data_IF_336515888715
#
_entry.id   IF_336515888715
#
_cell.length_a   1.000
_cell.length_b   1.000
_cell.length_c   1.000
_cell.angle_alpha   90.00
_cell.angle_beta   90.00
_cell.angle_gamma   90.00
#
_symmetry.space_group_name_H-M   'P 1'
#
loop_
_entity.id
_entity.type
_entity.pdbx_description
1 polymer ?
#
# COMPACT_ATOMS: atom_id res chain seq x y z
N UNK A 1 -15.98 -8.21 -22.31
CA UNK A 1 -14.33 -7.21 -21.53
C UNK A 1 -14.41 -7.52 -20.42
N UNK A 2 -13.08 -8.66 -19.83
CA UNK A 2 -12.02 -9.56 -20.36
C UNK A 2 -11.13 -9.18 -19.24
N UNK A 3 -11.22 -10.08 -17.94
CA UNK A 3 -9.94 -9.93 -17.46
C UNK A 3 -8.54 -10.06 -17.61
N UNK A 4 -8.00 -10.17 -18.72
CA UNK A 4 -6.74 -10.08 -19.57
C UNK A 4 -6.33 -8.76 -19.99
N UNK A 5 -7.28 -7.83 -19.81
CA UNK A 5 -6.91 -6.14 -19.66
C UNK A 5 -6.63 -5.73 -18.54
N UNK A 6 -7.06 -5.80 -17.29
CA UNK A 6 -6.89 -6.01 -16.14
C UNK A 6 -5.58 -6.34 -16.22
N UNK A 7 -5.36 -7.79 -15.84
CA UNK A 7 -3.69 -8.00 -16.23
C UNK A 7 -2.61 -7.42 -16.88
N UNK A 8 -3.52 -6.95 -18.04
CA UNK A 8 -2.46 -5.71 -18.67
C UNK A 8 -2.24 -4.56 -17.93
N UNK A 9 -2.92 -4.14 -17.50
CA UNK A 9 -2.99 -2.54 -16.71
C UNK A 9 -2.66 -2.59 -15.34
N UNK A 10 -2.77 -3.81 -14.59
CA UNK A 10 -1.68 -3.96 -13.19
C UNK A 10 -0.46 -4.22 -13.77
N UNK A 11 0.07 -2.52 -14.66
CA UNK A 11 1.29 -2.61 -14.65
C UNK A 11 1.69 -2.14 -12.86
N UNK A 12 1.79 -2.44 -12.25
CA UNK A 12 2.88 -2.51 -10.93
C UNK A 12 3.63 -1.30 -10.74
N UNK A 13 2.57 -0.52 -9.81
CA UNK A 13 3.76 1.12 -9.34
C UNK A 13 5.31 0.24 -8.49
N UNK A 14 5.62 -0.70 -9.12
CA UNK A 14 6.87 -0.88 -9.01
C UNK A 14 8.08 -0.22 -10.16
N UNK A 15 9.23 0.25 -9.78
CA UNK A 15 10.07 0.37 -11.03
C UNK A 15 10.14 -0.87 -12.61
N UNK A 16 9.55 0.05 -13.67
CA UNK A 16 9.28 -0.96 -14.52
C UNK A 16 10.47 -1.01 -15.84
N UNK A 17 11.44 -1.69 -15.19
CA UNK A 17 12.10 -2.47 -16.47
C UNK A 17 11.49 -2.44 -17.90
N UNK A 18 11.09 -1.43 -18.73
CA UNK A 18 11.60 -1.35 -20.04
C UNK A 18 13.36 -0.97 -20.79
N UNK A 19 13.48 -1.75 -21.34
CA UNK A 19 15.05 -1.53 -21.98
C UNK A 19 15.95 0.01 -22.09
N UNK A 20 15.27 0.66 -21.48
CA UNK A 20 15.89 2.06 -21.29
C UNK A 20 15.23 3.23 -20.10
N UNK A 21 14.28 2.33 -19.22
CA UNK A 21 13.58 3.36 -18.20
C UNK A 21 13.89 2.89 -16.82
N UNK A 22 13.91 3.37 -15.66
CA UNK A 22 14.12 2.74 -14.34
C UNK A 22 13.18 3.98 -13.65
N UNK A 23 11.95 3.61 -13.21
CA UNK A 23 11.93 4.98 -12.65
C UNK A 23 9.93 4.62 -12.30
N UNK A 24 9.50 5.33 -11.26
CA UNK A 24 8.48 5.00 -10.64
C UNK A 24 6.95 5.31 -12.15
N UNK A 25 6.23 4.46 -11.29
CA UNK A 25 4.96 4.57 -12.92
C UNK A 25 4.27 6.34 -13.02
N UNK A 26 4.44 6.77 -11.74
CA UNK A 26 3.88 8.69 -11.73
C UNK A 26 4.96 9.30 -12.61
N UNK A 27 6.26 8.94 -12.38
CA UNK A 27 7.74 9.27 -13.30
C UNK A 27 7.77 9.07 -14.98
N UNK A 28 7.46 7.70 -14.77
CA UNK A 28 7.75 7.39 -16.23
C UNK A 28 6.35 6.55 -17.04
N UNK A 29 5.51 5.83 -16.99
CA UNK A 29 4.72 5.54 -17.96
C UNK A 29 3.38 5.92 -17.59
N UNK A 30 3.00 6.63 -16.90
CA UNK A 30 2.00 7.22 -16.34
C UNK A 30 0.77 6.64 -16.42
N UNK A 31 0.53 5.28 -16.27
CA UNK A 31 -0.40 4.17 -16.36
C UNK A 31 -1.07 4.62 -15.46
N UNK A 32 -2.81 4.85 -15.54
CA UNK A 32 -3.41 5.70 -14.66
C UNK A 32 -4.08 4.83 -13.79
N UNK A 33 -4.30 4.97 -12.35
CA UNK A 33 -4.86 3.64 -11.45
C UNK A 33 -6.09 4.15 -11.56
N UNK A 34 -7.06 3.10 -11.09
CA UNK A 34 -8.26 3.40 -10.98
C UNK A 34 -8.91 3.76 -9.66
N UNK A 35 -9.06 5.17 -9.83
CA UNK A 35 -9.31 5.70 -8.26
C UNK A 35 -10.77 6.47 -8.49
N UNK A 36 -11.70 6.42 -7.66
CA UNK A 36 -12.72 6.81 -7.34
C UNK A 36 -12.77 8.20 -6.73
N UNK A 37 -11.54 8.64 -6.40
CA UNK A 37 -11.59 10.13 -6.37
C UNK A 37 -11.36 11.01 -7.30
N UNK A 38 -11.89 12.39 -6.62
CA UNK A 38 -12.36 12.87 -7.90
C UNK A 38 -11.30 13.87 -8.02
N UNK A 39 -10.12 13.26 -8.56
CA UNK A 39 -8.09 14.25 -8.18
C UNK A 39 -8.36 15.56 -9.28
N UNK A 40 -8.97 15.40 -10.47
CA UNK A 40 -9.39 16.93 -11.07
C UNK A 40 -9.87 17.99 -10.39
N UNK A 41 -10.11 17.67 -9.26
CA UNK A 41 -10.90 18.85 -8.08
C UNK A 41 -9.70 18.86 -6.94
N UNK A 42 -9.33 17.85 -6.87
CA UNK A 42 -8.33 17.67 -5.50
C UNK A 42 -6.88 19.02 -5.99
N UNK A 43 -6.42 18.80 -7.22
CA UNK A 43 -5.11 19.58 -8.10
C UNK A 43 -6.19 21.02 -8.20
N UNK A 44 -7.19 21.46 -8.34
CA UNK A 44 -7.66 22.28 -7.55
C UNK A 44 -7.62 22.83 -6.77
N UNK A 45 -8.06 22.44 -5.93
CA UNK A 45 -7.80 22.82 -4.17
C UNK A 45 -6.21 22.63 -3.47
N UNK A 46 -5.61 21.56 -4.03
CA UNK A 46 -4.06 21.56 -3.36
C UNK A 46 -3.06 23.11 -4.28
N UNK A 47 -4.00 23.89 -4.90
CA UNK A 47 -2.68 24.65 -5.90
C UNK A 47 -1.54 25.41 -5.10
N UNK A 48 -2.14 25.72 -3.72
CA UNK A 48 -1.34 26.57 -2.54
C UNK A 48 -0.56 25.31 -1.67
N UNK A 49 -1.07 24.41 -1.85
CA UNK A 49 -0.92 23.25 -0.75
C UNK A 49 1.02 22.84 -1.12
N UNK A 50 1.60 22.64 -0.10
CA UNK A 50 3.14 22.62 -0.16
C UNK A 50 3.34 20.90 -1.22
N UNK A 51 2.50 19.81 -1.10
CA UNK A 51 2.81 18.47 -1.18
C UNK A 51 1.85 18.50 -2.62
N UNK A 52 2.03 18.67 -3.44
CA UNK A 52 1.76 18.64 -4.99
C UNK A 52 1.54 17.37 -5.60
N UNK A 53 2.91 16.79 -5.65
CA UNK A 53 2.93 15.73 -5.72
C UNK A 53 1.99 14.31 -5.60
N UNK A 54 1.02 14.19 -4.19
CA UNK A 54 0.07 13.59 -3.63
C UNK A 54 -1.06 13.42 -5.19
N UNK A 55 -1.43 14.76 -6.18
CA UNK A 55 -2.26 14.13 -7.13
C UNK A 55 -1.58 12.71 -8.05
N UNK A 56 -0.11 13.35 -8.45
CA UNK A 56 0.62 12.90 -9.46
C UNK A 56 0.08 11.11 -8.48
N UNK A 57 0.51 10.67 -7.76
CA UNK A 57 0.21 9.43 -6.29
C UNK A 57 -1.31 9.10 -6.66
N UNK A 58 -1.65 9.81 -6.72
CA UNK A 58 -3.49 9.62 -6.35
C UNK A 58 -3.67 8.99 -8.13
N UNK A 59 -3.59 9.62 -8.71
CA UNK A 59 -3.87 9.05 -10.32
C UNK A 59 -2.77 8.13 -10.89
N UNK A 60 -1.46 7.97 -10.92
CA UNK A 60 -0.53 7.19 -11.35
C UNK A 60 0.19 5.77 -10.33
N UNK A 61 -0.69 6.00 -8.92
CA UNK A 61 -0.02 5.09 -8.05
C UNK A 61 1.53 5.94 -7.29
N UNK A 62 1.28 5.21 -6.06
CA UNK A 62 1.91 5.64 -5.30
C UNK A 62 3.44 4.89 -5.09
N UNK A 63 4.72 5.57 -4.74
CA UNK A 63 5.74 5.27 -4.66
C UNK A 63 6.43 4.08 -4.10
N UNK A 64 6.12 3.01 -4.35
CA UNK A 64 6.48 1.83 -3.00
C UNK A 64 8.27 2.31 -3.02
N UNK A 65 9.00 2.56 -2.39
CA UNK A 65 10.14 2.73 -1.84
C UNK A 65 11.18 1.30 -1.69
N UNK A 66 10.72 0.42 -2.42
CA UNK A 66 11.39 -0.89 -2.47
C UNK A 66 12.53 -0.81 -3.25
N UNK A 67 13.61 -1.04 -2.72
CA UNK A 67 14.96 -1.93 -3.45
C UNK A 67 14.92 -2.84 -3.92
N UNK A 68 14.41 -3.02 -5.28
CA UNK A 68 14.42 -4.58 -5.55
C UNK A 68 15.92 -4.93 -5.97
N UNK A 69 17.00 -4.04 -6.33
CA UNK A 69 18.27 -4.50 -7.14
C UNK A 69 19.08 -4.87 -6.28
N UNK A 70 19.09 -4.79 -4.68
CA UNK A 70 20.09 -5.31 -3.83
C UNK A 70 19.96 -6.22 -2.79
N UNK A 71 18.52 -6.46 -2.26
CA UNK A 71 17.89 -6.99 -1.17
C UNK A 71 16.81 -7.77 -1.86
N UNK A 72 16.61 -8.30 -2.81
CA UNK A 72 15.34 -9.36 -2.72
C UNK A 72 16.26 -10.70 -3.22
N UNK A 73 16.22 -11.88 -2.74
CA UNK A 73 16.03 -13.06 -3.02
C UNK A 73 15.01 -13.57 -2.89
N UNK A 74 14.72 -13.93 -4.00
CA UNK A 74 13.13 -14.32 -4.23
C UNK A 74 13.13 -16.08 -4.52
N UNK A 75 14.78 -16.40 -4.03
CA UNK A 75 14.31 -18.46 -3.86
C UNK A 75 13.45 -18.41 -2.82
N UNK A 76 13.11 -18.05 -1.76
CA UNK A 76 12.16 -18.12 -0.61
C UNK A 76 11.13 -19.12 -1.60
N UNK A 77 11.41 -19.93 -1.87
CA UNK A 77 10.45 -20.57 -2.57
C UNK A 77 9.05 -21.35 -2.28
N UNK A 78 9.14 -21.38 -0.55
CA UNK A 78 8.27 -22.04 -0.02
C UNK A 78 7.96 -21.27 1.37
N UNK A 79 7.07 -20.61 1.23
CA UNK A 79 6.68 -19.83 2.53
C UNK A 79 5.21 -19.85 3.13
N UNK A 80 5.29 -20.52 4.32
CA UNK A 80 4.31 -21.42 5.31
C UNK A 80 3.64 -20.18 5.59
N UNK A 81 2.41 -19.98 5.81
CA UNK A 81 1.56 -19.00 6.54
C UNK A 81 1.32 -19.68 8.30
N UNK A 82 1.15 -18.63 8.77
CA UNK A 82 1.21 -18.90 10.48
C UNK A 82 0.69 -19.29 11.13
N UNK A 83 0.75 -20.27 11.70
CA UNK A 83 -0.17 -21.15 12.56
C UNK A 83 -1.76 -20.18 12.68
N UNK A 84 -2.06 -19.34 12.90
CA UNK A 84 -3.34 -18.62 13.22
C UNK A 84 -3.86 -18.74 12.04
N UNK A 85 -3.34 -18.29 10.92
CA UNK A 85 -3.84 -17.91 9.21
C UNK A 85 -4.35 -20.21 9.22
N UNK A 86 -3.45 -21.02 9.30
CA UNK A 86 -3.99 -22.29 9.09
C UNK A 86 -4.58 -22.93 9.96
N UNK A 87 -5.00 -22.49 11.17
CA UNK A 87 -5.85 -23.41 12.12
C UNK A 87 -7.01 -22.58 11.57
N UNK A 88 -7.01 -21.36 11.57
CA UNK A 88 -8.94 -20.77 11.02
C UNK A 88 -8.57 -20.40 9.45
N UNK A 89 -8.58 -20.84 8.69
CA UNK A 89 -8.80 -21.26 6.92
C UNK A 89 -9.87 -20.73 6.57
N UNK A 90 -10.53 -21.08 7.21
CA UNK A 90 -12.32 -20.53 6.82
C UNK A 90 -12.80 -18.92 6.52
N UNK A 91 -11.88 -18.37 7.91
CA UNK A 91 -11.89 -17.31 7.79
C UNK A 91 -11.21 -16.48 7.19
N UNK A 92 -9.87 -16.81 6.81
CA UNK A 92 -8.71 -16.27 5.87
C UNK A 92 -9.74 -16.38 4.28
N UNK A 93 -10.08 -17.27 4.13
CA UNK A 93 -11.06 -17.56 2.46
C UNK A 93 -12.05 -16.43 2.73
N UNK A 94 -13.04 -16.13 3.85
CA UNK A 94 -13.79 -15.45 4.14
C UNK A 94 -13.28 -14.07 3.82
N UNK A 95 -12.03 -13.64 4.16
CA UNK A 95 -11.28 -12.55 3.61
C UNK A 95 -11.15 -11.86 2.78
N UNK A 96 -10.16 -13.40 1.86
CA UNK A 96 -9.96 -13.13 0.70
C UNK A 96 -10.76 -12.96 -0.63
N UNK A 97 -12.16 -13.86 -0.13
CA UNK A 97 -13.46 -13.48 -1.35
C UNK A 97 -13.76 -11.94 -0.93
N UNK A 98 -13.79 -11.65 0.31
CA UNK A 98 -14.25 -10.21 0.36
C UNK A 98 -13.30 -8.83 -0.05
N UNK A 99 -12.47 -8.97 0.41
CA UNK A 99 -11.24 -8.47 -0.30
C UNK A 99 -10.80 -8.26 -1.54
N UNK A 100 -11.03 -9.46 -2.30
CA UNK A 100 -11.08 -9.33 -3.90
C UNK A 100 -12.13 -9.16 -4.38
N UNK A 101 -13.50 -8.65 -3.71
CA UNK A 101 -14.91 -9.01 -4.14
C UNK A 101 -14.94 -7.15 -4.02
N UNK A 102 -14.02 -6.24 -3.23
CA UNK A 102 -13.43 -4.89 -3.18
C UNK A 102 -12.44 -4.61 -3.98
N UNK A 103 -11.70 -5.59 -5.02
CA UNK A 103 -11.23 -5.11 -6.13
C UNK A 103 -9.86 -4.99 -5.39
N UNK A 104 -9.65 -5.42 -4.09
CA UNK A 104 -8.27 -4.68 -3.19
C UNK A 104 -7.54 -5.70 -3.25
N UNK A 105 -7.37 -6.71 -3.26
CA UNK A 105 -6.42 -7.65 -3.92
C UNK A 105 -7.09 -8.56 -4.91
N UNK A 106 -6.19 -8.82 -6.02
CA UNK A 106 -5.97 -10.00 -7.44
C UNK A 106 -5.84 -11.04 -6.90
N UNK A 107 -6.26 -12.48 -8.21
CA UNK A 107 -6.64 -13.31 -7.64
C UNK A 107 -7.76 -14.38 -6.45
N UNK A 108 -7.62 -15.09 -6.14
CA UNK A 108 -6.98 -16.09 -6.01
C UNK A 108 -6.26 -17.05 -7.08
N UNK A 109 -4.54 -16.47 -7.45
CA UNK A 109 -4.51 -17.18 -8.77
C UNK A 109 -3.64 -18.70 -8.59
N UNK A 110 -3.94 -19.57 -9.65
CA UNK A 110 -3.77 -20.98 -9.53
C UNK A 110 -2.04 -20.89 -9.37
N UNK A 111 -1.43 -20.62 -10.29
CA UNK A 111 -0.16 -20.48 -10.09
C UNK A 111 0.88 -18.54 -10.30
N UNK A 112 2.04 -18.78 -10.25
CA UNK A 112 2.72 -17.30 -10.38
C UNK A 112 2.06 -16.66 -11.86
N UNK A 113 1.43 -15.39 -12.21
CA UNK A 113 0.99 -14.81 -13.01
C UNK A 113 2.03 -13.88 -13.49
N UNK A 114 3.43 -13.87 -13.24
CA UNK A 114 4.77 -13.03 -13.53
C UNK A 114 5.60 -14.04 -14.00
N UNK A 115 6.93 -13.83 -14.54
CA UNK A 115 7.39 -14.45 -15.80
C UNK A 115 8.72 -14.24 -14.13
N UNK A 116 8.96 -13.39 -13.47
CA UNK A 116 9.85 -13.01 -12.45
C UNK A 116 9.05 -13.72 -11.27
N UNK A 117 10.36 -13.84 -10.48
CA UNK A 117 9.80 -14.50 -8.53
C UNK A 117 9.06 -13.25 -7.95
N UNK A 118 8.26 -14.00 -7.05
CA UNK A 118 7.57 -13.64 -6.40
C UNK A 118 8.18 -13.17 -4.74
N UNK A 119 8.04 -11.96 -4.26
CA UNK A 119 7.87 -12.17 -2.34
C UNK A 119 6.42 -12.75 -2.42
N UNK A 120 7.02 -13.45 -0.71
CA UNK A 120 5.63 -13.93 -0.51
C UNK A 120 5.72 -13.98 1.05
N UNK A 121 4.76 -13.11 1.40
CA UNK A 121 4.46 -13.15 2.87
C UNK A 121 3.63 -13.65 3.52
N UNK A 122 4.02 -14.37 4.59
CA UNK A 122 2.74 -15.28 5.26
C UNK A 122 1.67 -14.45 5.86
N UNK A 123 0.16 -15.18 5.77
CA UNK A 123 -0.19 -14.35 6.60
C UNK A 123 -0.61 -15.30 8.04
N UNK A 124 -1.09 -14.09 8.95
CA UNK A 124 -1.56 -14.71 9.92
C UNK A 124 -2.98 -14.11 10.73
N UNK A 125 -3.84 -14.82 11.73
CA UNK A 125 -5.19 -14.53 12.02
C UNK A 125 -5.21 -14.49 13.38
N UNK A 126 -5.69 -13.56 14.07
CA UNK A 126 -6.26 -12.97 15.26
C UNK A 126 -7.62 -12.78 16.01
N UNK A 127 -8.06 -13.17 16.70
CA UNK A 127 -9.63 -12.84 17.22
C UNK A 127 -8.95 -11.47 17.54
N UNK A 128 -10.29 -10.77 17.16
CA UNK A 128 -10.94 -8.84 17.47
C UNK A 128 -11.09 -9.14 18.99
N UNK A 129 -10.94 -8.71 19.68
CA UNK A 129 -11.34 -8.40 21.03
C UNK A 129 -12.99 -8.21 21.10
N UNK A 130 -13.17 -7.39 20.29
CA UNK A 130 -15.24 -7.46 20.34
C UNK A 130 -16.26 -7.54 18.94
N UNK A 131 -15.37 -8.82 18.75
CA UNK A 131 -16.02 -9.42 17.19
C UNK A 131 -16.00 -10.95 16.76
N UNK A 132 -16.44 -11.56 16.79
CA UNK A 132 -16.17 -13.40 16.06
C UNK A 132 -15.69 -13.37 14.89
N UNK A 133 -15.51 -11.89 14.41
CA UNK A 133 -14.70 -11.87 13.39
C UNK A 133 -13.08 -11.95 13.64
N UNK A 134 -12.22 -12.61 12.82
CA UNK A 134 -10.72 -12.39 13.01
C UNK A 134 -10.25 -11.27 12.24
N UNK A 135 -8.96 -10.41 13.06
CA UNK A 135 -8.09 -10.18 11.98
C UNK A 135 -7.12 -10.73 11.22
N UNK A 136 -7.44 -10.31 9.80
CA UNK A 136 -6.42 -11.07 8.97
C UNK A 136 -4.80 -10.16 9.33
N UNK A 137 -3.59 -10.40 9.12
CA UNK A 137 -2.62 -9.81 9.41
C UNK A 137 -1.44 -10.77 8.22
N UNK A 138 -0.79 -9.37 7.18
CA UNK A 138 -0.25 -9.89 5.97
C UNK A 138 1.33 -9.41 6.91
N UNK A 139 1.99 -10.65 7.06
CA UNK A 139 3.89 -10.86 7.57
C UNK A 139 4.83 -9.82 6.99
N UNK A 140 4.64 -8.38 6.82
CA UNK A 140 5.47 -8.02 6.02
C UNK A 140 6.74 -7.85 6.31
N UNK A 141 7.25 -8.54 7.69
CA UNK A 141 8.48 -8.44 8.12
C UNK A 141 9.35 -9.81 8.09
N UNK A 142 8.58 -10.51 7.38
CA UNK A 142 9.06 -12.04 7.47
C UNK A 142 9.25 -12.46 6.15
N UNK A 143 10.49 -13.27 5.92
CA UNK A 143 11.50 -13.59 6.82
C UNK A 143 12.07 -12.72 6.96
N UNK A 144 13.04 -12.23 8.28
CA UNK A 144 13.65 -11.29 8.95
C UNK A 144 14.52 -11.28 8.45
N UNK A 145 15.60 -9.92 7.76
CA UNK A 145 16.35 -10.05 7.14
C UNK A 145 16.58 -9.98 5.46
N UNK A 146 14.94 -10.74 5.05
CA UNK A 146 14.70 -10.66 3.59
C UNK A 146 13.02 -10.43 3.19
N UNK A 147 12.27 -10.02 4.34
CA UNK A 147 11.22 -9.67 4.14
C UNK A 147 10.70 -8.55 3.62
N UNK A 148 9.62 -7.75 3.08
CA UNK A 148 9.15 -6.13 2.23
C UNK A 148 9.62 -5.20 3.22
N UNK A 149 9.51 -5.10 4.44
CA UNK A 149 10.39 -4.15 5.30
C UNK A 149 11.20 -4.15 5.42
N UNK A 150 12.52 -5.43 5.10
CA UNK A 150 13.73 -4.98 4.79
C UNK A 150 14.48 -4.19 4.03
N UNK A 151 13.43 -4.18 2.95
CA UNK A 151 13.69 -4.12 1.76
C UNK A 151 13.40 -2.50 1.50
N UNK A 152 12.83 -1.49 2.66
CA UNK A 152 12.70 0.04 2.58
C UNK A 152 13.48 0.66 3.15
N UNK A 153 13.67 1.47 2.78
CA UNK A 153 15.13 2.43 3.89
C UNK A 153 14.05 3.13 4.81
N UNK A 154 14.33 3.02 5.64
CA UNK A 154 13.86 3.71 7.09
C UNK A 154 13.93 5.36 6.92
N UNK A 155 14.77 5.84 6.64
CA UNK A 155 15.76 7.28 6.60
C UNK A 155 15.49 7.69 4.90
N UNK A 156 14.81 6.96 4.11
CA UNK A 156 15.19 7.33 2.19
C UNK A 156 13.93 7.23 1.76
N UNK A 157 13.74 8.26 1.20
CA UNK A 157 12.28 8.31 0.25
C UNK A 157 12.65 9.39 -0.93
N UNK A 158 11.58 8.45 -2.13
CA UNK A 158 12.32 9.20 -3.26
C UNK A 158 13.76 9.67 -3.44
N UNK A 159 14.51 8.64 -3.01
CA UNK A 159 16.29 9.53 -2.75
C UNK A 159 16.05 10.56 -2.00
N UNK A 160 15.37 10.72 -1.38
CA UNK A 160 15.67 11.95 -0.55
C UNK A 160 15.64 11.47 1.31
N UNK A 161 16.33 12.01 1.92
CA UNK A 161 16.74 11.63 3.35
C UNK A 161 15.52 12.46 4.01
N UNK A 162 14.90 11.14 4.69
CA UNK A 162 13.62 11.74 5.65
C UNK A 162 13.65 11.45 6.87
N UNK A 163 13.17 12.70 7.57
CA UNK A 163 13.02 11.66 9.03
C UNK A 163 11.68 12.15 9.70
N UNK A 164 11.08 11.23 9.31
CA UNK A 164 9.57 11.36 9.76
C UNK A 164 9.42 11.16 10.97
N UNK A 165 8.27 12.43 11.68
CA UNK A 165 7.73 12.54 13.00
C UNK A 165 6.07 12.72 12.67
N UNK A 166 5.76 11.73 13.51
CA UNK A 166 4.46 11.97 13.39
C UNK A 166 4.24 12.68 14.29
N UNK A 167 2.70 14.21 14.29
CA UNK A 167 2.66 14.56 15.68
C UNK A 167 2.10 14.11 16.53
N UNK A 168 2.68 14.30 17.57
CA UNK A 168 1.89 13.64 19.28
C UNK A 168 0.61 14.66 19.40
N UNK A 169 -0.01 14.09 20.65
CA UNK A 169 -1.20 14.77 20.22
C UNK A 169 -0.68 15.88 21.50
N UNK A 170 0.43 15.82 22.21
CA UNK A 170 0.83 17.40 23.02
C UNK A 170 0.92 18.67 21.55
N UNK A 171 1.56 18.29 20.43
CA UNK A 171 1.54 19.00 19.58
C UNK A 171 0.40 19.43 18.95
N UNK A 172 -0.83 18.60 18.88
CA UNK A 172 -1.70 18.88 18.25
C UNK A 172 -3.05 19.69 18.85
N UNK A 173 -2.62 19.39 20.62
CA UNK A 173 -3.25 20.74 21.54
C UNK A 173 -2.51 22.26 21.31
N UNK A 174 -1.56 21.83 21.45
CA UNK A 174 -0.33 23.44 21.24
C UNK A 174 -0.84 23.74 19.71
N UNK A 175 -1.43 23.57 18.44
CA UNK A 175 -2.06 23.63 17.35
C UNK A 175 -2.98 24.58 17.82
N UNK A 176 -4.01 23.50 18.37
CA UNK A 176 -5.53 24.35 18.59
C UNK A 176 -4.66 25.31 19.31
N UNK A 177 -4.55 25.55 20.70
CA UNK A 177 -3.87 26.68 21.73
C UNK A 177 -3.72 27.74 21.03
N UNK A 178 -2.74 27.54 19.74
CA UNK A 178 -2.66 28.55 18.80
C UNK A 178 -3.38 29.13 17.98
N UNK A 179 -4.41 28.63 17.59
CA UNK A 179 -5.52 29.46 17.02
C UNK A 179 -6.71 30.03 17.79
N UNK A 180 -6.54 29.69 18.85
CA UNK A 180 -7.26 30.51 19.85
C UNK A 180 -8.71 30.22 20.05
N UNK A 181 -9.54 30.74 21.17
CA UNK A 181 -10.85 30.88 21.66
C UNK A 181 -11.34 30.90 20.14
N UNK A 182 -12.78 29.87 20.13
CA UNK A 182 -13.82 30.11 18.88
C UNK A 182 -13.73 29.51 17.64
N UNK A 183 -11.90 28.72 17.26
CA UNK A 183 -11.66 28.17 16.49
C UNK A 183 -12.73 27.13 15.98
N UNK A 184 -12.63 27.07 15.20
CA UNK A 184 -13.24 25.69 14.10
C UNK A 184 -12.61 24.75 14.27
N UNK A 185 -13.15 23.35 14.43
CA UNK A 185 -12.39 22.24 14.87
C UNK A 185 -13.30 21.36 13.74
N UNK A 186 -12.77 20.84 12.27
CA UNK A 186 -13.28 19.85 11.52
C UNK A 186 -12.55 17.98 12.00
N UNK A 187 -13.15 16.99 12.10
CA UNK A 187 -12.40 15.92 12.62
C UNK A 187 -13.41 15.35 11.39
N UNK A 188 -12.23 14.56 10.33
CA UNK A 188 -13.07 13.38 9.32
C UNK A 188 -12.48 12.12 9.63
N UNK A 189 -12.97 10.90 10.11
CA UNK A 189 -12.41 9.68 9.91
C UNK A 189 -12.34 8.73 8.71
N UNK A 190 -11.17 8.51 8.56
CA UNK A 190 -11.30 7.85 6.39
C UNK A 190 -11.22 6.66 7.26
N UNK A 191 -12.51 5.64 6.75
CA UNK A 191 -12.42 4.12 6.69
C UNK A 191 -11.70 3.75 5.63
N UNK A 192 -10.94 2.92 5.40
CA UNK A 192 -10.73 1.66 4.69
C UNK A 192 -9.15 2.73 3.44
N UNK A 193 -8.49 4.00 4.31
CA UNK A 193 -7.89 5.12 3.52
C UNK A 193 -6.71 3.80 2.92
N UNK A 194 -6.22 3.15 3.20
CA UNK A 194 -5.04 2.47 2.73
C UNK A 194 -5.63 1.64 1.20
N UNK A 195 -7.05 1.49 1.18
CA UNK A 195 -7.54 0.31 0.11
C UNK A 195 -8.27 1.67 -1.20
N UNK A 196 -8.45 2.87 -0.89
CA UNK A 196 -9.06 3.96 -1.29
C UNK A 196 -7.88 4.09 -2.91
N UNK A 197 -6.76 3.63 -2.57
CA UNK A 197 -5.46 3.79 -3.86
C UNK A 197 -5.63 2.23 -4.57
N UNK A 198 -6.04 2.61 -5.07
CA UNK A 198 -5.91 0.72 -6.20
C UNK A 198 -5.94 1.17 -7.49
#
# INVERSE_FOLDING_TARGET
MGLNNLIRNVRTNVPIKTNDYIGYNFESLRIPIYTRLNVSFWRQQLVCYFDKDVCEFLEFGWPIGINFADRINPSCKKVRNHAGARQFSKDIDKYIKKEASYGAILGPFKSNPFRDGLILSPLNSVPKADSEERRVIMDLSFPKGNSVNDCIDKNEYLGNKVDLHYPNVDKLVEIIKKKGPQCHIFKRDLRRLTDSFH
#
